data_IF_926317810380
#
_entry.id   IF_926317810380
#
_cell.length_a   1.000
_cell.length_b   1.000
_cell.length_c   1.000
_cell.angle_alpha   90.00
_cell.angle_beta   90.00
_cell.angle_gamma   90.00
#
_symmetry.space_group_name_H-M   'P 1'
#
loop_
_entity.id
_entity.type
_entity.pdbx_description
1 polymer ?
#
# COMPACT_ATOMS: atom_id res chain seq x y z
N UNK A 1 -34.25 22.43 44.52
CA UNK A 1 -33.05 21.71 43.79
C UNK A 1 -33.19 20.40 42.84
N UNK A 2 -33.95 20.51 41.98
CA UNK A 2 -34.30 18.96 41.23
C UNK A 2 -33.43 19.22 39.74
N UNK A 3 -33.32 20.28 39.63
CA UNK A 3 -32.32 20.80 38.23
C UNK A 3 -31.22 19.97 38.11
N UNK A 4 -30.51 20.45 38.83
CA UNK A 4 -28.93 19.95 38.91
C UNK A 4 -28.65 18.71 38.97
N UNK A 5 -29.69 17.36 39.63
CA UNK A 5 -28.65 16.44 39.15
C UNK A 5 -29.63 15.45 37.80
N UNK A 6 -30.48 15.99 37.03
CA UNK A 6 -30.46 15.70 36.03
C UNK A 6 -29.43 16.02 35.18
N UNK A 7 -29.16 16.82 34.95
CA UNK A 7 -28.36 17.64 34.06
C UNK A 7 -26.99 17.13 33.80
N UNK A 8 -26.64 16.25 34.96
CA UNK A 8 -25.32 15.79 35.56
C UNK A 8 -25.38 14.07 34.75
N UNK A 9 -27.09 13.54 34.70
CA UNK A 9 -27.06 12.12 34.74
C UNK A 9 -26.90 12.07 33.09
N UNK A 10 -27.54 12.96 32.56
CA UNK A 10 -27.28 12.98 30.84
C UNK A 10 -25.87 13.35 30.70
N UNK A 11 -25.35 14.06 30.75
CA UNK A 11 -23.73 14.39 30.94
C UNK A 11 -22.59 13.01 31.07
N UNK A 12 -23.07 12.29 32.02
CA UNK A 12 -22.48 10.83 32.47
C UNK A 12 -22.53 10.10 31.49
N UNK A 13 -23.98 9.81 30.84
CA UNK A 13 -24.46 8.88 29.53
C UNK A 13 -23.96 9.53 28.49
N UNK A 14 -23.69 10.36 28.03
CA UNK A 14 -23.07 11.15 26.99
C UNK A 14 -21.69 11.03 26.75
N UNK A 15 -20.64 10.72 28.12
CA UNK A 15 -19.15 10.25 28.30
C UNK A 15 -19.41 8.70 28.33
N UNK A 16 -20.46 8.19 28.65
CA UNK A 16 -20.18 6.74 28.47
C UNK A 16 -20.20 6.08 27.01
N UNK A 17 -21.33 7.01 25.96
CA UNK A 17 -21.05 6.49 25.02
C UNK A 17 -19.91 7.18 24.09
N UNK A 18 -19.26 7.81 24.17
CA UNK A 18 -18.17 8.29 23.54
C UNK A 18 -17.21 7.63 23.66
N UNK A 19 -16.97 6.97 25.34
CA UNK A 19 -16.05 5.96 25.66
C UNK A 19 -16.38 4.64 25.16
N UNK A 20 -17.49 4.16 24.82
CA UNK A 20 -17.48 3.01 24.54
C UNK A 20 -17.86 3.03 22.77
N UNK A 21 -17.28 4.27 21.84
CA UNK A 21 -17.19 4.09 20.52
C UNK A 21 -15.36 4.13 20.52
N UNK A 22 -14.93 4.69 21.69
CA UNK A 22 -13.42 4.33 21.33
C UNK A 22 -12.76 3.26 22.09
N UNK A 23 -13.47 1.74 22.39
CA UNK A 23 -12.91 0.96 22.64
C UNK A 23 -13.15 -0.32 21.62
N UNK A 24 -13.77 0.20 20.57
CA UNK A 24 -14.01 -0.78 19.41
C UNK A 24 -13.27 -0.09 18.45
N UNK A 25 -12.19 0.48 18.64
CA UNK A 25 -10.79 1.08 17.59
C UNK A 25 -9.97 -1.00 18.05
N UNK A 26 -10.99 -2.03 17.67
CA UNK A 26 -10.19 -3.57 17.31
C UNK A 26 -9.23 -3.30 16.07
N UNK A 27 -8.35 -3.03 15.62
CA UNK A 27 -7.34 -3.48 14.93
C UNK A 27 -7.94 -3.43 13.71
N UNK A 28 -8.57 -2.12 13.23
CA UNK A 28 -8.55 -1.78 11.39
C UNK A 28 -6.94 -1.55 10.56
N UNK A 29 -6.05 -1.89 11.35
CA UNK A 29 -5.02 -1.94 10.39
C UNK A 29 -4.96 -3.07 9.40
N UNK A 30 -5.30 -3.75 9.16
CA UNK A 30 -5.38 -5.01 8.51
C UNK A 30 -6.02 -4.11 7.23
N UNK A 31 -7.19 -4.33 7.28
CA UNK A 31 -8.29 -3.59 6.19
C UNK A 31 -7.27 -2.64 5.40
N UNK A 32 -7.15 -1.55 6.17
CA UNK A 32 -6.95 -0.30 5.38
C UNK A 32 -5.42 -0.90 4.49
N UNK A 33 -4.47 -1.51 5.12
CA UNK A 33 -3.34 -2.38 4.50
C UNK A 33 -3.88 -2.98 3.25
N UNK A 34 -4.64 -3.83 3.38
CA UNK A 34 -5.00 -4.82 2.18
C UNK A 34 -5.65 -3.78 0.96
N UNK A 35 -6.68 -3.02 1.50
CA UNK A 35 -7.22 -2.23 -0.11
C UNK A 35 -6.35 -0.87 -0.07
N UNK A 36 -5.42 -0.52 0.67
CA UNK A 36 -4.34 0.42 0.00
C UNK A 36 -3.20 -0.55 -0.93
N UNK A 37 -3.29 -1.63 -0.89
CA UNK A 37 -2.42 -2.51 -2.09
C UNK A 37 -3.28 -2.93 -3.29
N UNK A 38 -4.48 -3.26 -2.98
CA UNK A 38 -5.79 -3.35 -4.22
C UNK A 38 -6.00 -2.30 -5.01
N UNK A 39 -5.99 -0.93 -3.94
CA UNK A 39 -5.70 0.42 -4.85
C UNK A 39 -4.61 0.94 -5.74
N UNK A 40 -3.44 0.12 -5.16
CA UNK A 40 -1.68 0.29 -5.84
C UNK A 40 -2.31 -0.39 -7.90
N UNK A 41 -2.36 -1.98 -7.10
CA UNK A 41 -2.48 -2.52 -8.48
C UNK A 41 -3.80 -1.82 -9.22
N UNK A 42 -4.70 -1.64 -8.92
CA UNK A 42 -5.77 -0.92 -9.94
C UNK A 42 -5.44 0.18 -10.45
N UNK A 43 -4.15 1.48 -9.87
CA UNK A 43 -4.01 2.35 -10.52
C UNK A 43 -3.32 2.01 -11.27
N UNK A 44 -2.18 0.82 -10.91
CA UNK A 44 -1.38 0.43 -12.20
C UNK A 44 -1.93 0.06 -13.11
N UNK A 45 -2.99 -1.31 -13.04
CA UNK A 45 -3.64 -1.39 -14.71
C UNK A 45 -4.21 -0.18 -15.33
N UNK A 46 -4.90 0.96 -14.94
CA UNK A 46 -5.41 2.20 -15.66
C UNK A 46 -4.19 3.06 -16.40
N UNK A 47 -3.04 3.29 -15.42
CA UNK A 47 -1.99 3.45 -15.78
C UNK A 47 -1.07 2.66 -16.90
N UNK A 48 -1.21 1.24 -17.12
CA UNK A 48 -0.74 0.45 -18.11
C UNK A 48 -1.85 0.98 -19.65
N UNK A 49 -2.59 0.57 -19.34
CA UNK A 49 -3.83 0.50 -20.16
C UNK A 49 -3.85 2.05 -20.79
N UNK A 50 -3.67 2.81 -19.66
CA UNK A 50 -3.41 4.78 -20.65
C UNK A 50 -1.80 4.90 -21.07
N UNK A 51 -0.83 4.17 -20.57
CA UNK A 51 -0.02 4.54 -21.28
C UNK A 51 1.43 3.84 -21.62
N UNK A 52 0.92 2.75 -21.30
CA UNK A 52 1.93 1.46 -21.38
C UNK A 52 2.46 1.39 -20.03
N UNK A 53 3.91 0.67 -20.43
CA UNK A 53 5.00 0.59 -19.61
C UNK A 53 5.63 2.00 -19.58
N UNK A 54 5.99 2.64 -20.64
CA UNK A 54 6.71 3.61 -21.36
C UNK A 54 7.19 4.87 -20.29
N UNK A 55 5.49 5.49 -18.81
CA UNK A 55 6.07 6.22 -18.33
C UNK A 55 5.86 5.56 -16.96
N UNK A 56 6.09 4.06 -16.23
CA UNK A 56 5.79 3.43 -15.55
C UNK A 56 6.95 3.83 -14.65
N UNK A 57 8.21 4.40 -14.84
CA UNK A 57 9.41 4.53 -14.35
C UNK A 57 9.17 5.59 -13.32
N UNK A 58 8.92 6.61 -14.69
CA UNK A 58 8.57 8.09 -13.76
C UNK A 58 7.90 8.40 -12.72
N UNK A 59 6.76 7.13 -12.61
CA UNK A 59 5.34 7.37 -11.96
C UNK A 59 6.05 6.52 -10.61
N UNK A 60 6.67 5.33 -10.23
CA UNK A 60 6.95 5.01 -9.43
C UNK A 60 8.44 5.57 -8.70
N UNK A 61 9.22 6.18 -9.48
CA UNK A 61 10.22 7.30 -8.61
C UNK A 61 9.46 8.26 -8.30
N UNK A 62 8.73 9.12 -8.66
CA UNK A 62 8.26 10.43 -8.35
C UNK A 62 6.64 9.46 -6.60
N UNK A 63 6.49 8.60 -6.79
CA UNK A 63 5.71 8.13 -6.08
C UNK A 63 6.60 7.44 -4.41
N UNK A 64 7.92 7.11 -4.94
CA UNK A 64 8.59 6.89 -4.06
C UNK A 64 9.58 8.04 -3.37
N UNK A 65 9.93 8.74 -4.10
CA UNK A 65 10.22 10.04 -3.38
C UNK A 65 9.53 10.67 -2.48
N UNK A 66 7.68 10.93 -3.14
CA UNK A 66 6.88 12.00 -2.33
C UNK A 66 6.55 10.99 -0.61
N UNK A 67 6.82 9.61 -1.04
CA UNK A 67 6.88 9.03 0.21
C UNK A 67 7.42 8.92 1.13
N UNK A 68 8.85 8.98 0.92
CA UNK A 68 9.87 9.00 1.26
C UNK A 68 10.66 10.27 2.33
N UNK A 69 10.30 11.10 1.38
CA UNK A 69 10.41 13.24 2.00
C UNK A 69 8.93 13.19 3.12
N UNK A 70 8.37 12.12 3.02
CA UNK A 70 7.52 12.93 4.54
C UNK A 70 6.89 11.33 5.18
N UNK A 71 7.95 10.68 5.29
CA UNK A 71 7.98 9.83 5.87
C UNK A 71 6.66 9.24 5.77
N UNK A 72 5.83 8.70 4.75
CA UNK A 72 4.63 8.15 4.87
C UNK A 72 4.67 6.79 4.69
N UNK A 73 4.59 6.20 5.67
CA UNK A 73 4.86 4.57 5.64
C UNK A 73 3.88 3.67 4.36
N UNK A 74 2.37 4.95 4.79
CA UNK A 74 1.15 3.67 3.90
C UNK A 74 1.19 4.17 2.41
N UNK A 75 2.13 5.30 2.11
CA UNK A 75 1.84 5.91 0.76
C UNK A 75 3.12 5.27 0.70
N UNK A 76 3.94 4.88 1.56
CA UNK A 76 5.40 3.98 0.80
C UNK A 76 4.69 2.76 0.27
N UNK A 77 3.72 2.07 0.85
CA UNK A 77 3.37 0.79 0.56
C UNK A 77 2.83 0.34 -0.56
N UNK A 78 2.12 1.70 -0.54
CA UNK A 78 0.95 1.73 -1.67
C UNK A 78 2.48 1.92 -3.25
N UNK A 79 3.05 2.50 -2.95
CA UNK A 79 4.03 2.96 -4.17
C UNK A 79 4.72 1.65 -4.39
N UNK A 80 4.83 0.83 -3.32
CA UNK A 80 5.78 -0.25 -3.52
C UNK A 80 5.28 -1.93 -4.15
N UNK A 81 3.58 -1.46 -4.03
CA UNK A 81 2.70 -2.58 -4.54
C UNK A 81 2.56 -1.76 -6.03
N UNK A 82 2.46 -0.76 -6.29
CA UNK A 82 2.75 -0.03 -7.71
C UNK A 82 3.83 -0.63 -8.41
N UNK A 83 5.14 -0.72 -7.66
CA UNK A 83 6.02 -0.81 -8.27
C UNK A 83 6.20 -2.62 -8.73
N UNK A 84 5.50 -3.16 -7.85
CA UNK A 84 5.74 -4.94 -7.92
C UNK A 84 5.18 -5.12 -8.92
N UNK A 85 3.47 -4.53 -9.25
CA UNK A 85 2.22 -4.46 -10.45
C UNK A 85 3.18 -4.57 -11.66
N UNK A 86 3.78 -3.13 -11.50
CA UNK A 86 4.60 -2.85 -12.59
C UNK A 86 5.59 -4.42 -13.13
N UNK A 87 6.81 -4.53 -12.64
CA UNK A 87 7.23 -5.26 -12.35
C UNK A 87 6.30 -6.67 -12.89
N UNK A 88 5.37 -7.26 -12.57
CA UNK A 88 4.90 -8.50 -12.78
C UNK A 88 3.88 -8.08 -14.00
N UNK A 89 3.79 -7.11 -14.73
CA UNK A 89 2.97 -6.66 -15.92
C UNK A 89 4.43 -6.96 -17.40
N UNK A 90 5.96 -5.99 -17.03
CA UNK A 90 6.71 -6.54 -17.75
C UNK A 90 7.30 -7.76 -17.77
N UNK A 91 7.23 -9.02 -16.89
CA UNK A 91 7.45 -10.02 -16.71
C UNK A 91 6.53 -10.51 -17.52
N UNK A 92 5.42 -10.53 -17.75
CA UNK A 92 4.02 -10.92 -18.17
C UNK A 92 4.63 -10.76 -19.97
N UNK A 93 5.03 -9.56 -20.37
CA UNK A 93 5.20 -9.46 -21.49
C UNK A 93 6.62 -9.25 -22.04
N UNK A 94 7.70 -9.66 -21.35
CA UNK A 94 8.77 -10.09 -21.63
C UNK A 94 8.98 -12.11 -22.02
N UNK A 95 8.01 -13.07 -21.03
CA UNK A 95 7.66 -14.53 -21.29
C UNK A 95 6.64 -14.15 -22.55
N UNK A 96 5.36 -13.64 -22.88
CA UNK A 96 4.47 -13.32 -24.41
C UNK A 96 5.15 -12.99 -25.80
N UNK A 97 6.23 -11.73 -25.65
CA UNK A 97 6.53 -11.39 -26.78
C UNK A 97 7.91 -11.72 -26.78
N UNK A 98 8.96 -12.02 -26.13
CA UNK A 98 10.62 -12.22 -26.00
C UNK A 98 11.11 -11.20 -25.93
N UNK A 99 10.53 -10.21 -25.18
CA UNK A 99 11.67 -8.61 -25.23
C UNK A 99 12.67 -8.49 -24.14
N UNK A 100 13.16 -7.91 -23.82
CA UNK A 100 13.94 -7.46 -22.70
C UNK A 100 13.03 -6.58 -21.68
N UNK A 101 13.42 -6.86 -20.50
CA UNK A 101 12.27 -6.01 -19.12
C UNK A 101 12.69 -4.47 -19.85
N UNK A 102 11.41 -3.94 -19.59
CA UNK A 102 11.55 -2.28 -19.56
C UNK A 102 12.77 -1.77 -18.20
N UNK A 103 13.49 -0.65 -18.37
CA UNK A 103 14.19 -0.57 -17.80
C UNK A 103 14.18 -0.19 -16.42
N UNK A 104 14.59 -1.10 -15.44
CA UNK A 104 14.14 -0.58 -13.89
C UNK A 104 12.77 -1.24 -13.12
N UNK A 105 12.58 -2.23 -14.01
CA UNK A 105 11.25 -3.54 -13.90
C UNK A 105 12.04 -4.48 -13.67
N UNK A 106 13.16 -4.68 -13.81
CA UNK A 106 13.57 -6.58 -13.02
C UNK A 106 13.83 -6.63 -11.93
N UNK A 107 13.71 -7.69 -11.38
CA UNK A 107 13.28 -8.16 -10.07
C UNK A 107 14.62 -7.43 -8.90
N UNK A 108 15.66 -7.28 -9.13
CA UNK A 108 16.95 -6.91 -8.67
C UNK A 108 16.47 -5.32 -8.43
N UNK A 109 16.45 -5.01 -9.41
CA UNK A 109 15.58 -3.67 -9.28
C UNK A 109 14.76 -2.94 -8.48
N UNK A 110 13.63 -3.54 -8.24
CA UNK A 110 12.54 -3.36 -7.72
C UNK A 110 12.95 -3.89 -6.17
N UNK A 111 13.61 -5.41 -5.79
CA UNK A 111 13.65 -5.09 -4.91
C UNK A 111 14.84 -4.34 -3.75
N UNK A 112 15.54 -3.69 -4.63
CA UNK A 112 16.71 -2.95 -4.01
C UNK A 112 16.07 -1.37 -3.93
N UNK A 113 14.95 -1.36 -4.68
CA UNK A 113 14.02 -0.03 -4.47
C UNK A 113 13.41 -0.05 -3.12
N UNK A 114 12.43 -1.22 -2.75
CA UNK A 114 11.74 -1.30 -1.56
C UNK A 114 12.79 -1.81 -0.59
N UNK A 115 13.75 -2.64 -0.61
CA UNK A 115 14.78 -2.86 0.80
C UNK A 115 14.98 -1.49 0.94
N UNK A 116 15.58 -0.62 0.07
CA UNK A 116 16.19 0.88 0.36
C UNK A 116 15.36 1.89 0.59
N UNK A 117 14.17 1.81 0.46
CA UNK A 117 13.00 2.51 1.10
C UNK A 117 12.99 1.95 2.20
N UNK A 118 12.41 0.81 2.79
CA UNK A 118 11.86 0.73 4.41
C UNK A 118 13.24 0.97 5.04
N UNK A 119 14.17 0.79 4.85
CA UNK A 119 15.73 1.05 5.55
C UNK A 119 15.95 2.43 5.80
N UNK A 120 15.18 3.45 4.45
CA UNK A 120 14.96 4.82 4.71
C UNK A 120 13.87 5.09 5.60
N UNK A 121 12.69 4.52 5.89
CA UNK A 121 11.55 4.70 6.94
C UNK A 121 12.30 3.83 8.34
N UNK A 122 13.40 3.67 8.85
CA UNK A 122 14.00 3.12 10.07
C UNK A 122 13.43 1.59 10.33
N UNK A 123 12.81 0.96 9.07
CA UNK A 123 12.60 -0.34 9.70
C UNK A 123 14.29 -1.49 9.56
N UNK A 124 13.88 -1.96 11.07
CA UNK A 124 15.03 -2.90 11.28
C UNK A 124 15.39 -4.25 10.15
N UNK A 125 16.44 -5.12 10.35
CA UNK A 125 16.38 -5.86 9.00
C UNK A 125 15.96 -7.29 9.15
N UNK A 126 15.37 -7.62 10.45
CA UNK A 126 14.14 -8.54 10.52
C UNK A 126 12.78 -8.17 10.28
N UNK A 127 12.38 -6.75 10.42
CA UNK A 127 11.25 -6.45 9.80
C UNK A 127 11.52 -6.09 9.11
N UNK A 128 12.19 -5.61 8.06
CA UNK A 128 12.51 -5.74 6.50
C UNK A 128 11.61 -6.51 6.16
N UNK A 129 12.28 -8.04 6.36
CA UNK A 129 11.80 -9.45 5.30
C UNK A 129 10.46 -9.44 5.51
N UNK A 130 9.92 -9.66 7.24
CA UNK A 130 8.57 -9.38 7.23
C UNK A 130 7.64 -8.75 6.32
N UNK A 131 8.13 -7.32 6.10
CA UNK A 131 7.19 -6.26 5.52
C UNK A 131 7.47 -6.51 3.85
N UNK A 132 8.82 -6.93 3.49
CA UNK A 132 8.60 -7.26 2.18
C UNK A 132 7.84 -8.24 1.46
N UNK A 133 7.75 -9.27 2.20
CA UNK A 133 7.10 -10.76 2.27
C UNK A 133 5.64 -10.17 2.53
N UNK A 134 5.30 -9.46 3.40
CA UNK A 134 3.87 -9.03 3.55
C UNK A 134 3.09 -8.28 2.29
N UNK A 135 4.19 -7.75 2.16
CA UNK A 135 3.45 -6.92 1.20
C UNK A 135 4.08 -7.45 -0.77
N UNK A 136 4.50 -8.38 -0.76
CA UNK A 136 5.05 -9.57 -2.79
C UNK A 136 3.35 -10.35 -2.23
N UNK A 137 3.52 -11.15 -1.39
CA UNK A 137 2.39 -11.77 -1.05
C UNK A 137 0.26 -11.20 -1.25
N UNK A 138 0.22 -9.73 -0.74
CA UNK A 138 -0.72 -9.30 -0.72
C UNK A 138 -0.93 -8.16 -2.12
N UNK A 139 0.04 -8.20 -2.23
CA UNK A 139 0.42 -7.42 -3.92
C UNK A 139 0.13 -8.33 -5.10
N UNK A 140 0.74 -10.05 -5.01
CA UNK A 140 0.35 -11.25 -6.08
C UNK A 140 -1.19 -11.28 -6.51
N UNK A 141 -1.73 -11.41 -4.33
CA UNK A 141 -3.14 -11.47 -4.36
C UNK A 141 -3.71 -11.17 -5.27
N UNK A 142 -3.61 -9.53 -5.20
CA UNK A 142 -4.43 -8.68 -5.76
C UNK A 142 -4.11 -8.31 -7.30
N UNK A 143 -3.12 -8.50 -7.99
CA UNK A 143 -2.36 -8.57 -9.21
C UNK A 143 -3.58 -9.67 -10.08
N UNK A 144 -3.41 -10.99 -9.22
CA UNK A 144 -4.47 -12.29 -10.16
C UNK A 144 -5.59 -11.86 -10.03
N UNK A 145 -6.32 -11.47 -8.83
CA UNK A 145 -7.62 -10.78 -9.11
C UNK A 145 -8.35 -9.46 -9.95
N UNK A 146 -7.10 -8.91 -10.44
CA UNK A 146 -7.05 -7.56 -11.25
C UNK A 146 -7.11 -7.27 -12.60
N UNK A 147 -5.59 -8.53 -12.49
CA UNK A 147 -4.93 -9.17 -14.28
C UNK A 147 -5.61 -9.99 -14.66
N UNK A 148 -5.71 -11.09 -14.41
CA UNK A 148 -5.93 -12.20 -14.79
C UNK A 148 -7.36 -12.40 -14.17
N UNK A 149 -8.34 -12.48 -13.82
CA UNK A 149 -10.12 -12.71 -14.05
C UNK A 149 -10.65 -11.20 -14.61
N UNK A 150 -10.29 -10.40 -15.00
CA UNK A 150 -10.74 -9.27 -15.89
C UNK A 150 -10.01 -9.22 -17.44
#
# INVERSE_FOLDING_TARGET
MAGKHRLLRTLLLIFSVIVCITINVTDCHGDNYDQNIKKAVQDCRRSYNATGMSLMRGRVDKCYQNALRRHDRKKFDYCAAFDLSAYFVDDMMVRQIHCPPFEGFDSASVSKRIEGGLTALGYDKDRRKTEVKRLADTTVKWFKEIFETE
#
